data_IF_806657377724
#
_entry.id   IF_806657377724
#
_cell.length_a   1.000
_cell.length_b   1.000
_cell.length_c   1.000
_cell.angle_alpha   90.00
_cell.angle_beta   90.00
_cell.angle_gamma   90.00
#
_symmetry.space_group_name_H-M   'P 1'
#
loop_
_entity.id
_entity.type
_entity.pdbx_description
1 polymer ?
#
# COMPACT_ATOMS: atom_id res chain seq x y z
N UNK A 1 41.07 11.99 -0.12
CA UNK A 1 39.67 11.29 0.35
C UNK A 1 38.90 11.17 -0.98
N UNK A 2 38.76 9.96 -1.68
CA UNK A 2 37.76 9.66 -2.46
C UNK A 2 36.56 10.08 -2.05
N UNK A 3 35.82 10.73 -2.68
CA UNK A 3 34.42 10.64 -2.24
C UNK A 3 33.69 9.06 -2.66
N UNK A 4 32.86 8.65 -1.47
CA UNK A 4 32.24 7.67 -1.78
C UNK A 4 31.27 7.79 -2.46
N UNK A 5 31.44 7.00 -3.42
CA UNK A 5 30.07 7.11 -4.48
C UNK A 5 29.16 6.99 -3.43
N UNK A 6 28.26 7.79 -4.16
CA UNK A 6 26.70 7.70 -3.36
C UNK A 6 25.62 6.65 -3.43
N UNK A 7 25.09 5.98 -3.21
CA UNK A 7 23.39 5.05 -4.03
C UNK A 7 22.85 6.04 -4.48
N UNK A 8 22.36 5.85 -5.93
CA UNK A 8 21.46 6.47 -6.62
C UNK A 8 20.11 5.56 -6.08
N UNK A 9 19.37 6.61 -5.34
CA UNK A 9 18.22 6.44 -5.05
C UNK A 9 16.68 6.75 -6.13
N UNK A 10 16.27 6.28 -6.70
CA UNK A 10 14.89 7.04 -7.16
C UNK A 10 13.68 6.85 -6.50
N UNK A 11 13.09 8.05 -6.39
CA UNK A 11 11.49 8.19 -5.53
C UNK A 11 10.46 8.50 -6.22
N UNK A 12 9.82 7.30 -6.98
CA UNK A 12 8.73 7.40 -7.78
C UNK A 12 7.40 7.76 -6.93
N UNK A 13 6.93 9.23 -7.85
CA UNK A 13 5.50 9.92 -6.89
C UNK A 13 4.33 9.80 -8.09
N UNK A 14 2.87 10.10 -7.09
CA UNK A 14 2.20 10.63 -8.13
C UNK A 14 1.51 9.37 -8.48
N UNK A 15 1.10 9.12 -9.74
CA UNK A 15 0.65 8.13 -10.41
C UNK A 15 -0.92 8.20 -10.56
N UNK A 16 -1.16 7.14 -11.50
CA UNK A 16 -3.06 7.36 -12.03
C UNK A 16 -3.96 6.81 -10.79
N UNK A 17 -3.82 6.16 -9.75
CA UNK A 17 -4.50 5.93 -8.80
C UNK A 17 -5.20 6.87 -8.18
N UNK A 18 -6.59 6.90 -7.84
CA UNK A 18 -7.56 7.76 -6.43
C UNK A 18 -6.32 8.22 -5.50
N UNK A 19 -5.21 7.48 -5.35
CA UNK A 19 -4.27 8.11 -4.24
C UNK A 19 -3.03 8.91 -4.51
N UNK A 20 -3.56 9.32 -5.81
CA UNK A 20 -2.18 10.77 -6.27
C UNK A 20 -2.18 11.40 -4.97
N UNK A 21 -2.61 12.29 -5.14
CA UNK A 21 -2.18 13.28 -3.92
C UNK A 21 -1.39 12.95 -2.45
N UNK A 22 -1.73 11.76 -2.47
CA UNK A 22 -1.46 10.68 -0.90
C UNK A 22 -0.11 10.45 -0.91
N UNK A 23 0.40 10.17 -2.24
CA UNK A 23 0.99 9.89 -3.04
C UNK A 23 2.44 10.92 -2.98
N UNK A 24 1.82 12.27 -3.49
CA UNK A 24 2.59 13.54 -3.43
C UNK A 24 2.65 13.91 -2.37
N UNK A 25 1.86 13.91 -1.15
CA UNK A 25 2.52 14.35 0.23
C UNK A 25 3.39 13.05 0.61
N UNK A 26 3.39 11.98 0.43
CA UNK A 26 4.01 10.82 1.40
C UNK A 26 5.79 11.07 1.04
N UNK A 27 6.40 10.95 -0.12
CA UNK A 27 7.33 11.68 -1.41
C UNK A 27 7.96 12.56 -0.53
N UNK A 28 7.20 13.32 0.13
CA UNK A 28 7.90 14.48 0.98
C UNK A 28 8.55 14.36 2.34
N UNK A 29 8.01 13.40 3.08
CA UNK A 29 8.39 12.97 4.08
C UNK A 29 9.83 12.19 3.75
N UNK A 30 9.77 11.15 2.44
CA UNK A 30 11.19 10.63 2.45
C UNK A 30 11.95 11.79 1.76
N UNK A 31 12.04 12.63 1.06
CA UNK A 31 12.82 13.62 0.67
C UNK A 31 13.47 14.72 1.39
N UNK A 32 12.51 15.07 2.81
CA UNK A 32 13.27 15.46 4.21
C UNK A 32 13.64 14.69 4.88
N UNK A 33 14.05 13.16 4.93
CA UNK A 33 14.36 12.29 6.07
C UNK A 33 15.18 11.52 5.38
N UNK A 34 15.32 11.63 4.17
CA UNK A 34 16.71 10.52 3.34
C UNK A 34 17.92 11.15 3.48
N UNK A 35 18.75 10.26 4.11
CA UNK A 35 20.46 10.80 4.44
C UNK A 35 21.06 11.44 2.94
N UNK A 36 21.31 12.59 2.85
CA UNK A 36 21.77 12.91 1.50
C UNK A 36 23.23 12.79 1.88
N UNK A 37 24.12 11.97 2.68
CA UNK A 37 25.52 12.26 2.87
C UNK A 37 25.64 10.56 2.49
N UNK A 38 24.56 9.87 2.21
CA UNK A 38 24.82 8.18 1.85
C UNK A 38 23.86 8.06 0.52
N UNK A 39 23.09 9.32 0.10
CA UNK A 39 22.55 8.60 -1.09
C UNK A 39 22.54 9.77 -2.26
N UNK A 40 22.03 9.95 -3.36
CA UNK A 40 21.77 10.47 -4.41
C UNK A 40 20.41 10.27 -4.97
N UNK A 41 19.79 11.09 -5.01
CA UNK A 41 18.35 10.89 -4.54
C UNK A 41 17.54 11.91 -5.81
N UNK A 42 17.20 11.55 -7.07
CA UNK A 42 16.48 11.96 -7.87
C UNK A 42 15.04 11.21 -7.66
N UNK A 43 14.03 12.67 -8.05
CA UNK A 43 12.47 12.35 -8.03
C UNK A 43 12.21 12.50 -9.29
N UNK A 44 11.24 11.50 -9.16
CA UNK A 44 10.26 10.98 -10.94
C UNK A 44 8.81 10.94 -10.46
N UNK A 45 8.09 12.18 -10.94
CA UNK A 45 6.96 12.34 -11.00
C UNK A 45 5.74 11.69 -11.92
N UNK A 46 4.81 10.96 -11.61
CA UNK A 46 3.60 10.10 -12.23
C UNK A 46 2.77 11.15 -12.19
N UNK A 47 2.49 11.60 -13.46
CA UNK A 47 0.78 12.60 -13.59
C UNK A 47 -0.21 11.67 -13.69
N UNK A 48 -1.59 12.05 -13.37
CA UNK A 48 -2.93 10.87 -13.59
C UNK A 48 -2.80 11.16 -14.78
N UNK A 49 -2.38 11.43 -15.68
CA UNK A 49 -2.41 10.92 -17.41
C UNK A 49 -1.34 9.86 -17.32
N UNK A 50 -0.51 9.16 -16.40
CA UNK A 50 0.46 8.26 -16.61
C UNK A 50 1.72 8.88 -17.29
N UNK A 51 2.13 10.04 -17.43
CA UNK A 51 3.20 10.64 -17.69
C UNK A 51 4.15 10.86 -16.94
N UNK A 52 5.90 10.20 -17.31
CA UNK A 52 6.79 9.87 -16.35
C UNK A 52 8.18 11.23 -16.47
N UNK A 53 8.08 12.21 -15.43
CA UNK A 53 8.73 12.83 -15.29
C UNK A 53 9.84 13.24 -14.19
N UNK A 54 10.79 13.06 -14.96
CA UNK A 54 11.92 13.82 -14.16
C UNK A 54 11.36 15.35 -13.34
N UNK A 55 11.97 15.51 -12.18
CA UNK A 55 11.40 16.54 -11.33
C UNK A 55 12.36 16.85 -10.36
N UNK A 56 12.65 18.42 -10.31
CA UNK A 56 14.12 18.63 -8.91
C UNK A 56 12.78 19.64 -8.08
N UNK A 57 11.39 18.81 -8.35
CA UNK A 57 10.37 19.64 -7.02
C UNK A 57 10.72 19.98 -5.80
N UNK A 58 10.70 20.63 -4.94
CA UNK A 58 10.85 20.61 -3.42
C UNK A 58 9.81 20.09 -2.80
N UNK A 59 9.41 19.46 -1.77
CA UNK A 59 8.49 18.44 -1.06
C UNK A 59 6.99 19.42 -0.61
N UNK A 60 7.25 20.92 -0.69
CA UNK A 60 6.20 21.41 -0.94
C UNK A 60 5.53 21.64 -2.03
N UNK A 61 6.24 21.39 -3.44
CA UNK A 61 5.63 21.11 -4.74
C UNK A 61 5.06 20.42 -4.96
N UNK A 62 5.55 19.19 -5.10
CA UNK A 62 5.57 18.09 -4.39
C UNK A 62 3.64 17.52 -4.14
N UNK A 63 3.77 18.07 -3.16
CA UNK A 63 2.48 17.91 -2.12
C UNK A 63 1.32 18.86 -2.87
N UNK A 64 1.23 19.85 -3.01
CA UNK A 64 0.44 20.91 -3.81
C UNK A 64 0.25 20.47 -5.23
N UNK A 65 1.01 19.74 -6.11
CA UNK A 65 0.37 19.72 -7.60
C UNK A 65 1.14 20.59 -8.05
N UNK A 66 2.42 21.38 -8.13
CA UNK A 66 2.63 22.49 -8.62
C UNK A 66 4.15 21.87 -9.49
N UNK A 67 4.55 20.85 -9.18
CA UNK A 67 5.78 19.61 -9.68
C UNK A 67 5.24 20.07 -11.13
N UNK A 68 4.23 19.52 -11.26
CA UNK A 68 3.65 19.05 -12.57
C UNK A 68 4.10 20.30 -13.74
N UNK A 69 4.09 21.11 -13.43
CA UNK A 69 4.28 22.50 -14.69
C UNK A 69 5.66 23.25 -14.24
N UNK A 70 6.88 22.52 -13.77
CA UNK A 70 8.20 22.64 -13.24
C UNK A 70 8.43 23.01 -15.20
N UNK A 71 9.47 23.78 -14.83
CA UNK A 71 9.85 24.48 -16.73
C UNK A 71 11.00 23.84 -16.92
N UNK A 72 11.05 22.96 -16.08
CA UNK A 72 12.67 21.83 -15.42
C UNK A 72 12.44 20.55 -15.96
N UNK A 73 10.95 20.09 -15.59
CA UNK A 73 10.51 18.94 -15.92
C UNK A 73 10.93 18.41 -17.43
N UNK A 74 11.74 16.76 -17.01
CA UNK A 74 12.18 16.52 -18.58
C UNK A 74 11.16 14.92 -18.43
N UNK A 75 10.97 14.71 -19.44
CA UNK A 75 10.17 13.29 -19.48
C UNK A 75 11.07 12.34 -19.50
N UNK A 76 10.83 10.76 -18.88
CA UNK A 76 11.60 10.30 -18.81
C UNK A 76 11.12 8.79 -19.06
N UNK A 77 11.80 7.64 -18.30
CA UNK A 77 11.10 6.10 -18.78
C UNK A 77 12.37 5.44 -17.55
N UNK A 78 12.07 3.83 -16.90
CA UNK A 78 12.96 3.10 -16.58
C UNK A 78 12.80 2.62 -17.67
N UNK A 79 14.09 1.84 -17.83
CA UNK A 79 14.59 1.08 -18.99
C UNK A 79 14.43 -0.13 -18.51
N UNK A 80 13.64 -1.05 -19.27
CA UNK A 80 13.27 -2.54 -18.88
C UNK A 80 14.72 -3.05 -19.42
N UNK A 81 15.52 -3.27 -20.14
CA UNK A 81 16.86 -3.26 -20.62
C UNK A 81 17.85 -3.16 -19.23
N UNK A 82 18.29 -4.56 -19.18
CA UNK A 82 19.22 -4.90 -17.68
C UNK A 82 20.41 -4.00 -17.68
N UNK A 83 21.19 -3.84 -19.15
CA UNK A 83 22.29 -3.20 -19.71
C UNK A 83 22.02 -1.65 -19.44
N UNK A 84 20.73 -1.28 -19.56
CA UNK A 84 21.18 0.36 -19.01
C UNK A 84 21.46 0.21 -17.53
N UNK A 85 20.40 -0.69 -16.96
CA UNK A 85 20.67 -0.20 -15.38
C UNK A 85 20.18 0.73 -14.78
N UNK A 86 18.47 1.70 -15.25
CA UNK A 86 18.83 2.77 -14.72
C UNK A 86 17.34 3.45 -15.48
N UNK A 87 17.33 4.65 -15.55
CA UNK A 87 16.55 6.00 -16.23
C UNK A 87 16.82 6.34 -17.62
N UNK A 88 16.37 6.55 -18.28
CA UNK A 88 16.22 7.31 -19.52
C UNK A 88 15.90 8.44 -19.60
N UNK A 89 15.69 9.67 -19.67
CA UNK A 89 15.74 11.12 -19.99
C UNK A 89 16.04 11.44 -21.43
N UNK A 90 14.40 12.09 -21.97
CA UNK A 90 14.86 13.18 -22.90
C UNK A 90 14.84 14.95 -22.90
N UNK A 91 15.56 15.24 -23.04
CA UNK A 91 16.14 16.02 -23.06
C UNK A 91 15.69 17.34 -23.80
N UNK A 92 15.60 18.93 -23.63
CA UNK A 92 14.88 19.57 -24.69
C UNK A 92 15.09 20.04 -25.56
N UNK A 93 16.68 19.24 -25.57
CA UNK A 93 17.35 19.84 -27.03
C UNK A 93 17.72 18.31 -28.13
N UNK A 94 16.44 17.50 -27.32
CA UNK A 94 16.21 16.12 -28.19
C UNK A 94 17.63 15.57 -27.94
N UNK A 95 18.70 15.26 -26.84
CA UNK A 95 19.42 14.36 -26.40
C UNK A 95 18.65 13.38 -25.68
N UNK A 96 19.22 12.35 -25.45
CA UNK A 96 18.98 11.03 -24.56
C UNK A 96 20.21 11.20 -23.30
N UNK A 97 19.98 11.41 -22.28
CA UNK A 97 20.72 10.51 -21.09
C UNK A 97 20.14 10.09 -20.70
N UNK A 98 21.23 9.11 -20.05
CA UNK A 98 20.91 7.73 -19.17
C UNK A 98 21.56 8.00 -17.69
N UNK A 99 20.82 7.97 -16.93
CA UNK A 99 20.90 7.80 -15.15
C UNK A 99 21.45 6.66 -14.74
N UNK A 100 22.00 6.07 -14.04
CA UNK A 100 21.87 4.87 -13.12
C UNK A 100 21.39 4.75 -12.42
N UNK A 101 20.15 3.58 -11.82
CA UNK A 101 19.81 3.48 -10.53
C UNK A 101 20.00 2.40 -9.54
N UNK A 102 20.73 2.47 -8.21
CA UNK A 102 20.99 1.82 -7.67
C UNK A 102 19.42 0.91 -6.39
N UNK A 103 18.76 2.22 -6.22
CA UNK A 103 17.40 1.57 -5.77
C UNK A 103 16.42 2.48 -5.96
N UNK A 104 14.95 1.85 -6.09
CA UNK A 104 13.69 2.49 -6.36
C UNK A 104 13.21 2.63 -4.88
N UNK A 105 11.90 3.67 -4.77
CA UNK A 105 11.77 3.30 -3.65
C UNK A 105 10.22 4.16 -4.39
N UNK A 106 9.08 3.37 -4.63
CA UNK A 106 8.02 3.97 -5.58
C UNK A 106 6.98 3.83 -4.39
N UNK A 107 7.33 5.11 -3.90
CA UNK A 107 6.14 5.72 -2.78
C UNK A 107 4.43 5.87 -3.55
N UNK A 108 4.14 5.08 -4.02
CA UNK A 108 2.85 4.92 -4.77
C UNK A 108 1.87 4.12 -4.07
N UNK A 109 0.31 4.67 -3.93
CA UNK A 109 -0.31 4.02 -3.48
C UNK A 109 -1.67 3.63 -4.17
N UNK A 110 -2.11 2.28 -4.26
CA UNK A 110 -3.05 1.92 -4.79
C UNK A 110 -2.96 0.97 -5.63
N UNK A 111 -3.52 1.47 -7.16
CA UNK A 111 -3.77 0.89 -8.66
C UNK A 111 -1.98 1.09 -8.82
N UNK A 112 -1.65 0.24 -9.84
CA UNK A 112 -0.55 0.60 -10.60
C UNK A 112 0.55 0.96 -9.80
N UNK A 113 0.54 1.04 -8.63
CA UNK A 113 1.86 1.53 -6.88
C UNK A 113 1.90 -0.09 -6.37
N UNK A 114 0.87 -0.77 -6.02
CA UNK A 114 0.52 -1.84 -4.86
C UNK A 114 0.03 -2.75 -5.65
N UNK A 115 0.18 -3.30 -6.79
CA UNK A 115 -0.37 -4.24 -7.65
C UNK A 115 0.38 -5.52 -8.38
N UNK A 116 1.40 -4.90 -7.91
CA UNK A 116 2.53 -5.78 -8.62
C UNK A 116 3.12 -5.01 -10.33
N UNK A 117 2.03 -4.30 -10.81
CA UNK A 117 2.34 -3.35 -12.05
C UNK A 117 4.20 -2.93 -12.09
N UNK A 118 4.28 -1.32 -11.24
CA UNK A 118 5.59 -1.24 -11.17
C UNK A 118 6.90 -2.06 -11.04
N UNK A 119 6.81 -3.14 -9.52
CA UNK A 119 7.42 -3.88 -9.21
C UNK A 119 7.68 -4.59 -10.62
N UNK A 120 6.93 -5.43 -11.65
CA UNK A 120 7.27 -6.14 -12.51
C UNK A 120 7.74 -5.16 -13.51
N UNK A 121 7.73 -3.96 -13.86
CA UNK A 121 8.96 -3.16 -14.43
C UNK A 121 10.26 -3.21 -13.98
N UNK A 122 10.48 -2.89 -12.03
CA UNK A 122 11.66 -2.77 -12.03
C UNK A 122 12.36 -4.37 -11.67
N UNK A 123 11.60 -5.13 -11.55
CA UNK A 123 12.32 -6.65 -11.92
C UNK A 123 12.86 -6.86 -13.10
N UNK A 124 11.98 -6.51 -14.22
CA UNK A 124 12.59 -6.53 -15.24
C UNK A 124 13.75 -5.69 -15.95
N UNK A 125 13.91 -4.40 -15.53
CA UNK A 125 14.89 -3.90 -15.33
C UNK A 125 16.30 -4.84 -14.69
N UNK A 126 16.16 -5.09 -13.89
CA UNK A 126 16.97 -5.51 -12.27
C UNK A 126 17.46 -4.24 -11.24
N UNK A 127 16.74 -3.76 -11.00
CA UNK A 127 16.99 -2.60 -10.03
C UNK A 127 16.38 -2.92 -8.69
N UNK A 128 16.99 -2.85 -7.70
CA UNK A 128 16.22 -2.72 -6.71
C UNK A 128 15.10 -1.84 -6.51
N UNK A 129 14.37 -2.11 -5.49
CA UNK A 129 13.15 -1.43 -4.86
C UNK A 129 12.75 -2.13 -3.46
N UNK A 130 12.33 -0.73 -2.90
CA UNK A 130 11.55 -0.93 -1.86
C UNK A 130 10.60 -1.32 -1.77
N UNK A 131 10.34 -2.13 -1.35
CA UNK A 131 8.86 -2.90 -0.62
C UNK A 131 8.63 -4.29 -1.13
N UNK A 132 7.11 -4.83 -1.11
CA UNK A 132 6.87 -6.11 -1.76
C UNK A 132 7.40 -6.38 -2.86
N UNK A 133 7.46 -7.86 -2.91
CA UNK A 133 7.39 -7.99 -4.72
C UNK A 133 6.42 -8.25 -5.54
N UNK A 134 6.59 -8.42 -6.58
CA UNK A 134 5.30 -8.77 -7.38
C UNK A 134 4.12 -9.79 -7.36
N UNK A 135 4.12 -11.25 -6.55
CA UNK A 135 3.77 -11.87 -6.28
C UNK A 135 3.17 -11.27 -5.09
N UNK A 136 3.14 -10.73 -4.30
CA UNK A 136 2.78 -10.14 -2.80
C UNK A 136 1.63 -8.90 -2.88
N UNK A 137 2.65 -7.95 -3.84
CA UNK A 137 1.40 -6.85 -4.33
C UNK A 137 1.05 -7.23 -4.95
N UNK A 138 0.25 -8.25 -5.90
CA UNK A 138 -0.83 -8.41 -6.37
C UNK A 138 -2.02 -9.35 -5.69
N UNK A 139 -0.84 -10.24 -5.05
CA UNK A 139 -2.14 -10.92 -3.96
C UNK A 139 -2.87 -10.04 -3.09
N UNK A 140 -1.99 -9.30 -2.40
CA UNK A 140 -2.43 -7.99 -1.43
C UNK A 140 -3.78 -7.03 -1.89
N UNK A 141 -3.24 -6.65 -3.21
CA UNK A 141 -4.37 -6.17 -3.77
C UNK A 141 -5.59 -6.63 -4.08
N UNK A 142 -5.92 -7.81 -4.04
CA UNK A 142 -6.97 -8.24 -4.73
C UNK A 142 -7.32 -9.40 -3.09
N UNK A 143 -8.40 -9.33 -2.97
CA UNK A 143 -9.42 -9.14 -1.59
C UNK A 143 -9.64 -10.32 -1.08
N UNK A 144 -10.43 -10.96 -2.68
CA UNK A 144 -10.68 -12.24 -2.77
C UNK A 144 -9.44 -13.45 -2.58
N UNK A 145 -7.99 -13.09 -3.46
CA UNK A 145 -6.89 -13.86 -3.37
C UNK A 145 -6.43 -13.80 -1.87
N UNK A 146 -6.31 -12.64 -1.50
CA UNK A 146 -6.04 -12.72 -0.26
C UNK A 146 -6.96 -13.87 0.98
N UNK A 147 -8.00 -13.22 0.88
CA UNK A 147 -8.89 -13.71 1.66
C UNK A 147 -8.20 -15.19 1.93
N UNK A 148 -8.65 -15.53 0.38
CA UNK A 148 -8.52 -17.66 0.27
C UNK A 148 -7.25 -17.56 1.04
N UNK A 149 -6.09 -16.79 0.30
CA UNK A 149 -4.69 -17.33 1.28
C UNK A 149 -4.87 -17.36 2.79
N UNK A 150 -5.46 -16.41 3.56
CA UNK A 150 -5.75 -16.31 4.77
C UNK A 150 -6.32 -17.66 5.56
N UNK A 151 -7.60 -18.00 4.79
CA UNK A 151 -8.01 -19.06 5.46
C UNK A 151 -6.90 -20.59 5.06
N UNK A 152 -6.43 -20.52 3.77
CA UNK A 152 -5.54 -21.34 3.51
C UNK A 152 -4.20 -21.50 4.49
N UNK A 153 -3.98 -20.73 5.03
CA UNK A 153 -2.72 -20.70 6.16
C UNK A 153 -3.26 -20.13 7.51
N UNK A 154 -4.56 -20.64 8.01
CA UNK A 154 -5.19 -20.56 9.19
C UNK A 154 -4.84 -19.05 9.84
N UNK A 155 -5.01 -18.04 8.83
CA UNK A 155 -5.09 -16.88 9.39
C UNK A 155 -6.22 -16.26 9.62
N UNK A 156 -7.19 -16.24 11.21
CA UNK A 156 -8.20 -15.45 11.35
C UNK A 156 -8.56 -14.34 10.56
N UNK A 157 -9.50 -14.52 9.43
CA UNK A 157 -10.28 -13.37 8.78
C UNK A 157 -11.72 -13.04 9.29
N UNK A 158 -12.20 -12.20 8.48
CA UNK A 158 -13.52 -12.14 8.13
C UNK A 158 -14.45 -13.27 7.40
N UNK A 159 -15.72 -13.25 7.53
CA UNK A 159 -16.42 -14.10 6.83
C UNK A 159 -16.27 -13.42 5.33
N UNK A 160 -15.93 -14.58 4.13
CA UNK A 160 -16.34 -13.56 3.03
C UNK A 160 -17.00 -14.88 1.76
N UNK A 161 -17.20 -13.86 0.86
CA UNK A 161 -17.68 -14.49 -0.47
C UNK A 161 -17.67 -13.62 -1.46
N UNK A 162 -16.95 -13.92 -2.76
CA UNK A 162 -17.09 -13.11 -3.83
C UNK A 162 -17.55 -13.80 -5.07
N UNK A 163 -18.08 -12.96 -6.09
CA UNK A 163 -18.34 -13.23 -7.26
C UNK A 163 -17.65 -12.21 -8.27
N UNK A 164 -18.00 -12.77 -9.61
CA UNK A 164 -17.06 -12.21 -10.90
C UNK A 164 -18.48 -11.62 -11.51
N UNK A 165 -17.87 -10.50 -12.14
CA UNK A 165 -19.26 -9.92 -13.40
C UNK A 165 -20.35 -10.85 -14.06
N UNK A 166 -19.53 -11.98 -14.40
CA UNK A 166 -19.75 -12.78 -15.49
C UNK A 166 -20.82 -13.85 -14.44
N UNK A 167 -20.92 -13.90 -13.48
CA UNK A 167 -21.31 -14.88 -12.80
C UNK A 167 -22.89 -13.83 -12.44
N UNK A 168 -22.89 -12.36 -11.47
CA UNK A 168 -23.48 -11.48 -11.45
C UNK A 168 -24.51 -11.49 -12.28
N UNK A 169 -23.68 -11.40 -13.67
CA UNK A 169 -24.66 -10.97 -15.07
C UNK A 169 -25.83 -12.06 -15.36
N UNK A 170 -25.22 -13.16 -14.99
CA UNK A 170 -25.98 -14.31 -15.21
C UNK A 170 -27.32 -14.71 -14.11
N UNK A 171 -26.88 -14.85 -13.24
CA UNK A 171 -27.76 -14.81 -11.77
C UNK A 171 -27.62 -13.82 -10.36
N UNK A 172 -28.02 -12.52 -10.62
CA UNK A 172 -27.74 -11.62 -9.80
C UNK A 172 -28.14 -11.85 -8.63
N UNK A 173 -29.91 -12.82 -8.28
CA UNK A 173 -30.52 -13.11 -7.77
C UNK A 173 -30.13 -14.53 -6.51
N UNK A 174 -29.51 -15.52 -7.14
CA UNK A 174 -29.00 -16.43 -6.83
C UNK A 174 -27.62 -16.03 -6.07
N UNK A 175 -26.91 -14.89 -6.54
CA UNK A 175 -25.51 -14.28 -5.73
C UNK A 175 -26.07 -13.67 -4.86
N UNK A 176 -26.90 -12.81 -4.83
CA UNK A 176 -27.91 -12.18 -3.57
C UNK A 176 -27.84 -12.99 -2.43
N UNK A 177 -28.85 -13.75 -2.98
CA UNK A 177 -28.96 -15.23 -1.96
C UNK A 177 -27.90 -15.97 -1.17
N UNK A 178 -27.34 -16.26 -1.64
CA UNK A 178 -25.68 -16.97 -0.84
C UNK A 178 -25.20 -16.00 -0.31
N UNK A 179 -25.05 -14.88 -0.48
CA UNK A 179 -24.51 -13.49 0.00
C UNK A 179 -25.04 -13.99 1.36
N UNK A 180 -26.59 -13.49 1.83
CA UNK A 180 -27.61 -13.90 2.94
C UNK A 180 -26.97 -14.73 3.38
N UNK A 181 -27.29 -16.45 2.93
CA UNK A 181 -27.20 -17.33 3.32
C UNK A 181 -25.95 -16.97 4.37
N UNK A 182 -25.04 -17.33 3.63
CA UNK A 182 -23.54 -17.17 3.81
C UNK A 182 -23.15 -16.35 4.90
N UNK A 183 -23.50 -15.12 4.89
CA UNK A 183 -22.49 -13.78 5.30
C UNK A 183 -24.12 -13.13 6.61
N UNK A 184 -24.89 -12.90 6.32
CA UNK A 184 -25.81 -12.64 7.20
C UNK A 184 -26.11 -10.81 6.72
N UNK A 185 -26.63 -10.33 7.84
CA UNK A 185 -26.65 -8.61 7.70
C UNK A 185 -25.99 -8.24 9.17
N UNK A 186 -25.41 -6.83 8.58
CA UNK A 186 -24.99 -6.03 8.15
C UNK A 186 -23.96 -6.51 6.53
N UNK A 187 -23.37 -6.68 5.90
CA UNK A 187 -22.56 -7.23 4.82
C UNK A 187 -21.82 -5.96 4.15
N UNK A 188 -20.53 -6.22 3.91
CA UNK A 188 -19.66 -5.01 3.48
C UNK A 188 -19.50 -5.24 2.07
N UNK A 189 -20.11 -4.66 0.94
CA UNK A 189 -19.69 -4.98 -0.53
C UNK A 189 -18.81 -4.21 -1.22
N UNK A 190 -17.68 -4.68 -1.63
CA UNK A 190 -16.15 -4.45 -2.21
C UNK A 190 -15.93 -4.54 -3.24
N UNK A 191 -15.47 -3.78 -4.34
CA UNK A 191 -14.57 -4.31 -5.60
C UNK A 191 -13.02 -4.88 -5.29
N UNK A 192 -12.63 -6.22 -5.48
CA UNK A 192 -11.38 -6.68 -4.98
C UNK A 192 -10.60 -5.95 -4.88
N UNK A 193 -10.15 -5.31 -6.27
CA UNK A 193 -8.83 -4.44 -6.29
C UNK A 193 -9.03 -3.37 -6.59
N UNK A 194 -9.93 -2.62 -5.40
CA UNK A 194 -9.50 -0.69 -4.87
C UNK A 194 -9.32 -0.62 -3.53
N UNK A 195 -8.55 0.45 -3.51
CA UNK A 195 -7.81 1.19 -2.38
C UNK A 195 -8.36 2.03 -1.97
N UNK A 196 -8.82 2.58 -1.12
CA UNK A 196 -8.96 4.24 -0.44
C UNK A 196 -10.56 4.29 -0.48
N UNK A 197 -11.11 2.99 0.09
CA UNK A 197 -12.86 2.53 0.01
C UNK A 197 -13.38 2.88 -0.84
N UNK A 198 -12.80 3.04 -2.31
CA UNK A 198 -13.52 3.60 -3.37
C UNK A 198 -14.72 2.59 -3.82
N UNK A 199 -15.95 2.58 -4.20
CA UNK A 199 -17.15 1.84 -4.57
C UNK A 199 -17.21 0.59 -3.11
N UNK A 200 -16.96 0.83 -1.82
CA UNK A 200 -17.46 0.16 -1.04
C UNK A 200 -18.76 0.77 -0.30
N UNK A 201 -19.88 -0.24 -0.01
CA UNK A 201 -20.86 -0.15 0.68
C UNK A 201 -21.12 -0.94 1.75
N UNK A 202 -21.84 -0.35 3.16
CA UNK A 202 -22.18 -1.42 4.00
C UNK A 202 -23.78 -1.39 3.51
N UNK A 203 -24.26 -2.54 3.62
CA UNK A 203 -25.91 -2.83 3.59
C UNK A 203 -26.44 -3.62 4.20
N UNK A 204 -27.89 -3.96 4.48
CA UNK A 204 -28.39 -4.30 5.05
C UNK A 204 -29.86 -4.83 4.74
N UNK A 205 -29.76 -4.89 3.39
CA UNK A 205 -30.99 -5.53 2.68
C UNK A 205 -30.68 -5.89 1.38
N UNK A 206 -30.85 -6.76 0.55
CA UNK A 206 -31.10 -7.82 -0.25
C UNK A 206 -31.20 -6.25 -1.59
N UNK A 207 -32.06 -4.99 -1.79
CA UNK A 207 -32.16 -4.42 -2.44
C UNK A 207 -31.19 -3.09 -2.07
N UNK A 208 -30.44 -2.93 -1.00
CA UNK A 208 -29.31 -1.86 -0.73
C UNK A 208 -28.53 -2.79 -1.45
N UNK A 209 -27.94 -4.08 -1.46
CA UNK A 209 -27.07 -5.19 -2.18
C UNK A 209 -27.11 -5.08 -3.13
N UNK A 210 -28.25 -5.49 -4.53
CA UNK A 210 -27.88 -5.13 -5.73
C UNK A 210 -27.55 -3.72 -5.73
N UNK A 211 -28.04 -2.48 -5.78
CA UNK A 211 -27.41 -1.29 -5.92
C UNK A 211 -25.60 -1.09 -5.50
N UNK A 212 -25.06 -1.87 -3.95
CA UNK A 212 -24.26 -1.83 -3.83
C UNK A 212 -22.79 -2.81 -5.06
N UNK A 213 -23.45 -3.79 -5.56
CA UNK A 213 -23.12 -4.21 -6.23
C UNK A 213 -22.69 -3.78 -7.62
N UNK A 214 -23.66 -2.80 -8.20
CA UNK A 214 -23.62 -2.50 -9.34
C UNK A 214 -22.33 -1.09 -9.43
N UNK A 215 -22.48 -0.21 -8.25
CA UNK A 215 -21.45 0.57 -7.59
C UNK A 215 -20.14 -0.19 -8.15
N UNK A 216 -19.66 -0.94 -6.97
CA UNK A 216 -18.68 -1.94 -6.85
C UNK A 216 -18.33 -2.68 -8.42
N UNK A 217 -18.84 -3.01 -9.14
CA UNK A 217 -19.10 -2.93 -10.82
C UNK A 217 -18.19 -2.14 -11.52
N UNK A 218 -18.69 -0.88 -10.88
CA UNK A 218 -17.96 0.39 -11.88
C UNK A 218 -16.74 0.17 -11.68
N UNK A 219 -15.82 -0.31 -10.92
CA UNK A 219 -14.64 -0.14 -10.01
C UNK A 219 -13.15 -1.50 -10.66
N UNK A 220 -14.42 -2.57 -10.57
CA UNK A 220 -13.77 -4.01 -10.69
C UNK A 220 -14.49 -4.72 -11.44
N UNK A 221 -14.23 -6.22 -11.74
CA UNK A 221 -14.79 -7.04 -12.58
C UNK A 221 -15.38 -8.08 -11.19
N UNK A 222 -14.75 -7.84 -10.06
CA UNK A 222 -14.79 -8.81 -9.52
C UNK A 222 -15.51 -8.16 -7.88
N UNK A 223 -16.43 -8.58 -7.41
CA UNK A 223 -16.86 -8.08 -5.96
C UNK A 223 -16.69 -9.39 -4.91
N UNK A 224 -16.49 -8.54 -4.11
CA UNK A 224 -16.40 -9.23 -2.66
C UNK A 224 -17.15 -8.64 -1.56
N UNK A 225 -17.60 -9.76 -1.12
CA UNK A 225 -18.44 -9.65 0.07
C UNK A 225 -18.48 -9.66 1.59
N UNK A 226 -18.32 -9.29 2.38
CA UNK A 226 -17.39 -9.60 3.53
C UNK A 226 -18.57 -9.01 4.91
N UNK A 227 -18.63 -10.16 6.14
CA UNK A 227 -19.70 -10.08 6.48
C UNK A 227 -19.58 -8.65 7.68
N UNK A 228 -20.28 -8.44 8.42
CA UNK A 228 -19.63 -7.18 9.11
C UNK A 228 -18.76 -7.23 10.81
N UNK A 229 -18.09 -6.45 10.78
CA UNK A 229 -17.33 -6.93 11.81
C UNK A 229 -17.97 -6.15 13.14
N UNK A 230 -18.46 -6.05 14.11
CA UNK A 230 -18.75 -4.71 15.02
C UNK A 230 -16.97 -4.89 16.27
N UNK A 231 -16.00 -4.28 16.12
CA UNK A 231 -14.91 -4.32 16.29
C UNK A 231 -13.95 -2.98 16.52
N UNK A 232 -13.27 -2.92 17.58
CA UNK A 232 -11.98 -2.13 17.08
C UNK A 232 -10.59 -2.12 15.97
N UNK A 233 -10.86 -1.50 15.55
CA UNK A 233 -9.96 -1.19 13.88
C UNK A 233 -8.26 -0.82 14.47
N UNK A 234 -7.64 -2.03 14.03
CA UNK A 234 -6.39 -1.34 14.90
C UNK A 234 -5.24 -1.86 13.33
N UNK A 235 -3.85 -0.97 13.97
CA UNK A 235 -2.98 -1.31 12.63
C UNK A 235 -1.68 -1.66 13.28
N UNK A 236 -1.33 -2.46 12.25
CA UNK A 236 0.46 -3.25 13.20
C UNK A 236 0.81 -3.25 11.60
N UNK A 237 2.48 -2.57 11.76
CA UNK A 237 3.77 -2.70 10.88
C UNK A 237 4.30 -3.85 11.23
N UNK A 238 4.80 -3.64 9.60
CA UNK A 238 5.61 -5.10 9.60
C UNK A 238 6.75 -5.12 8.94
N UNK A 239 8.16 -5.23 8.74
CA UNK A 239 9.37 -4.84 8.13
C UNK A 239 9.85 -6.60 7.85
N UNK A 240 10.59 -6.04 6.89
CA UNK A 240 11.85 -7.56 6.70
C UNK A 240 11.17 -8.66 6.12
N UNK A 241 11.94 -9.73 6.09
CA UNK A 241 11.33 -10.82 5.22
C UNK A 241 11.93 -11.54 6.07
N UNK A 242 13.23 -12.68 6.26
CA UNK A 242 13.17 -13.30 7.49
C UNK A 242 14.29 -13.41 7.95
N UNK A 243 13.40 -13.22 9.32
CA UNK A 243 12.27 -13.04 10.07
C UNK A 243 11.55 -12.05 9.57
N UNK A 244 9.98 -12.24 9.52
CA UNK A 244 9.42 -10.63 9.64
C UNK A 244 9.33 -10.22 10.64
N UNK A 245 8.89 -8.90 11.05
CA UNK A 245 9.17 -8.22 12.73
C UNK A 245 7.85 -7.68 12.51
N UNK A 246 6.86 -7.89 13.49
CA UNK A 246 5.71 -7.09 13.29
C UNK A 246 5.92 -6.33 14.50
N UNK A 247 5.32 -4.77 14.70
CA UNK A 247 5.23 -3.82 15.55
C UNK A 247 4.17 -4.01 17.05
N UNK A 248 3.99 -3.60 17.76
CA UNK A 248 2.69 -3.35 18.55
C UNK A 248 1.74 -2.88 17.57
N UNK A 249 0.44 -3.22 17.81
CA UNK A 249 -0.47 -2.69 17.09
C UNK A 249 -0.75 -1.07 17.41
N UNK A 250 -1.41 -0.07 16.56
CA UNK A 250 -1.95 1.32 17.27
C UNK A 250 -3.27 1.29 16.63
N UNK A 251 -3.91 2.26 16.90
CA UNK A 251 -5.57 2.71 16.70
C UNK A 251 -5.51 3.82 16.24
N UNK A 252 -6.32 4.17 15.62
CA UNK A 252 -6.96 6.05 14.82
C UNK A 252 -8.09 6.04 15.60
N UNK A 253 -8.62 6.60 16.38
CA UNK A 253 -9.78 7.22 17.13
C UNK A 253 -10.35 8.45 16.18
N UNK A 254 -11.24 7.65 15.88
CA UNK A 254 -12.03 8.16 14.10
C UNK A 254 -13.19 9.29 15.39
N UNK A 255 -13.10 10.72 14.75
CA UNK A 255 -13.69 11.55 15.22
C UNK A 255 -15.42 12.05 14.90
N UNK A 256 -16.00 10.07 13.98
CA UNK A 256 -16.99 10.20 13.54
C UNK A 256 -16.64 8.52 13.46
N UNK A 257 -18.20 8.12 12.91
CA UNK A 257 -18.89 6.48 12.83
C UNK A 257 -18.08 6.25 11.89
N UNK A 258 -17.63 6.54 10.88
CA UNK A 258 -16.88 5.95 9.50
C UNK A 258 -15.49 6.91 9.30
N UNK A 259 -14.23 6.47 9.24
CA UNK A 259 -13.27 6.78 8.71
C UNK A 259 -13.15 6.90 7.34
N UNK A 260 -13.32 8.25 7.07
CA UNK A 260 -13.52 8.33 5.76
C UNK A 260 -11.78 8.91 4.65
N UNK A 261 -11.94 8.70 3.86
CA UNK A 261 -10.49 8.99 2.70
C UNK A 261 -10.19 10.94 3.39
N UNK A 262 -11.37 11.57 3.45
CA UNK A 262 -10.77 13.16 4.41
C UNK A 262 -10.40 13.20 5.78
N UNK A 263 -10.93 12.23 6.27
CA UNK A 263 -10.76 12.15 7.30
C UNK A 263 -9.39 11.73 8.15
N UNK A 264 -8.86 10.77 6.85
CA UNK A 264 -7.31 10.61 6.88
C UNK A 264 -6.09 11.14 6.44
N UNK A 265 -6.66 11.92 5.60
CA UNK A 265 -5.48 12.71 5.10
C UNK A 265 -5.78 14.45 5.07
N UNK A 266 -7.11 15.21 5.22
CA UNK A 266 -7.41 16.40 5.65
C UNK A 266 -7.90 16.85 6.64
N UNK A 267 -8.59 16.60 7.56
CA UNK A 267 -9.42 17.14 8.25
C UNK A 267 -8.11 16.81 10.10
N UNK A 268 -7.48 16.49 10.16
CA UNK A 268 -6.90 16.39 11.46
C UNK A 268 -7.17 16.44 12.54
N UNK A 269 -8.55 15.78 13.06
CA UNK A 269 -8.89 15.40 13.75
C UNK A 269 -9.15 14.08 14.47
N UNK A 270 -8.45 13.16 13.78
CA UNK A 270 -8.17 11.93 14.48
C UNK A 270 -6.48 11.85 15.24
N UNK A 271 -6.90 11.00 16.27
CA UNK A 271 -5.95 10.73 17.37
C UNK A 271 -5.30 9.55 16.70
N UNK A 272 -3.88 9.05 16.95
CA UNK A 272 -3.19 8.00 16.65
C UNK A 272 -2.50 7.65 18.33
N UNK A 273 -3.06 6.66 18.47
CA UNK A 273 -2.78 5.62 19.71
C UNK A 273 -1.85 4.53 19.69
N UNK A 274 -0.80 4.74 20.14
CA UNK A 274 0.37 3.36 20.11
C UNK A 274 0.67 3.24 21.87
N UNK A 275 0.92 2.05 21.95
CA UNK A 275 -0.25 1.31 21.37
C UNK A 275 -1.66 0.89 21.71
N UNK A 276 -2.42 0.32 20.56
CA UNK A 276 -3.74 0.65 20.93
C UNK A 276 -4.59 0.51 22.13
N UNK A 277 -5.68 0.62 22.44
CA UNK A 277 -5.99 0.75 24.02
C UNK A 277 -6.69 -1.10 23.77
N UNK A 278 -6.10 -1.52 24.26
CA UNK A 278 -6.04 -3.41 24.04
C UNK A 278 -5.37 -3.77 25.14
N UNK A 279 -5.90 -5.45 25.63
CA UNK A 279 -4.99 -5.68 26.61
C UNK A 279 -4.27 -6.55 25.82
N UNK A 280 -2.49 -6.47 26.96
CA UNK A 280 -1.77 -6.92 26.39
C UNK A 280 -1.47 -8.15 25.40
N UNK A 281 -2.08 -9.53 26.30
CA UNK A 281 -2.34 -10.69 25.13
C UNK A 281 -2.86 -10.03 24.03
N UNK A 282 -3.49 -9.62 23.48
CA UNK A 282 -4.53 -9.11 22.77
C UNK A 282 -3.79 -7.99 21.85
N UNK A 283 -2.68 -7.23 21.82
CA UNK A 283 -1.28 -6.87 21.46
C UNK A 283 -0.98 -7.68 20.84
N UNK A 284 -0.33 -9.34 21.90
CA UNK A 284 0.69 -9.61 21.15
C UNK A 284 0.48 -10.69 20.12
N UNK A 285 -1.02 -11.10 20.36
CA UNK A 285 -2.07 -11.74 19.24
C UNK A 285 -2.71 -11.02 18.05
N UNK A 286 -2.68 -9.52 17.99
CA UNK A 286 -2.69 -8.84 16.82
C UNK A 286 -1.27 -9.18 16.04
N UNK A 287 -0.08 -8.68 16.48
CA UNK A 287 1.49 -8.73 16.41
C UNK A 287 1.78 -10.12 15.49
N UNK A 288 1.57 -10.82 16.05
CA UNK A 288 1.56 -12.21 15.84
C UNK A 288 0.95 -12.92 14.44
N UNK A 289 -0.60 -12.57 14.51
CA UNK A 289 -1.10 -12.73 13.19
C UNK A 289 -1.14 -11.57 11.98
N UNK A 290 -0.29 -10.45 12.38
CA UNK A 290 0.43 -10.04 11.24
C UNK A 290 1.64 -10.30 10.47
N UNK A 291 2.26 -10.99 11.48
CA UNK A 291 3.86 -12.10 11.33
C UNK A 291 2.92 -12.86 9.97
N UNK A 292 2.32 -13.98 10.93
CA UNK A 292 1.74 -14.69 9.98
C UNK A 292 0.61 -14.22 8.54
N UNK A 293 -0.04 -13.71 8.37
CA UNK A 293 -0.38 -12.78 7.17
C UNK A 293 0.21 -12.74 6.07
N UNK A 294 1.27 -11.69 6.86
CA UNK A 294 2.31 -10.80 6.09
C UNK A 294 3.42 -12.07 5.34
N UNK A 295 3.72 -13.01 6.16
CA UNK A 295 4.23 -14.31 5.05
C UNK A 295 3.44 -15.14 4.43
N UNK A 296 2.26 -15.57 5.24
CA UNK A 296 1.36 -16.30 4.17
C UNK A 296 1.34 -15.47 2.78
N UNK A 297 0.88 -14.37 2.58
CA UNK A 297 0.83 -13.75 1.32
C UNK A 297 1.77 -13.40 0.80
N UNK A 298 3.74 -13.83 1.20
CA UNK A 298 4.92 -13.92 0.85
C UNK A 298 5.23 -12.13 0.20
N UNK A 299 4.78 -11.64 1.51
CA UNK A 299 5.20 -10.08 1.71
C UNK A 299 6.84 -10.32 2.10
N UNK A 300 7.49 -8.58 1.96
CA UNK A 300 8.74 -8.54 1.53
C UNK A 300 9.21 -7.35 2.08
N UNK A 301 10.35 -6.58 2.54
CA UNK A 301 10.35 -5.33 2.97
C UNK A 301 9.34 -4.48 4.21
N UNK A 302 8.60 -3.81 3.32
CA UNK A 302 7.16 -3.32 4.85
C UNK A 302 6.00 -3.55 4.27
N UNK A 303 5.02 -3.85 5.51
CA UNK A 303 3.58 -3.52 5.10
C UNK A 303 2.87 -3.28 6.05
N UNK A 304 1.69 -2.68 5.89
CA UNK A 304 0.51 -2.55 7.29
C UNK A 304 -0.45 -3.72 7.30
N UNK A 305 -0.77 -4.20 7.92
CA UNK A 305 -1.51 -5.02 8.69
C UNK A 305 -2.39 -4.75 9.13
N UNK A 306 -4.11 -4.67 9.02
CA UNK A 306 -4.75 -3.79 9.26
C UNK A 306 -5.81 -4.91 10.15
N UNK A 307 -6.62 -4.77 11.18
CA UNK A 307 -6.80 -6.05 11.59
C UNK A 307 -8.15 -5.12 12.94
N UNK A 308 -9.14 -6.12 12.83
CA UNK A 308 -10.51 -6.13 13.83
C UNK A 308 -10.08 -6.38 14.93
N UNK A 309 -10.71 -5.87 16.45
CA UNK A 309 -10.83 -6.98 17.43
C UNK A 309 -12.03 -6.34 17.82
N UNK A 310 -12.80 -7.87 17.59
CA UNK A 310 -14.77 -8.28 17.96
C UNK A 310 -14.57 -7.68 19.38
N UNK A 311 -15.74 -6.57 19.23
CA UNK A 311 -15.81 -6.58 20.53
C UNK A 311 -16.29 -7.39 21.43
N UNK A 312 -17.38 -8.46 21.19
CA UNK A 312 -18.12 -9.35 22.03
C UNK A 312 -17.22 -10.35 21.91
N UNK A 313 -16.64 -10.97 21.12
CA UNK A 313 -15.71 -12.33 21.39
C UNK A 313 -14.39 -11.90 21.43
N UNK A 314 -13.57 -10.77 21.33
CA UNK A 314 -12.22 -10.38 21.47
C UNK A 314 -11.41 -11.31 20.22
N UNK A 315 -11.91 -11.95 19.03
CA UNK A 315 -11.43 -12.59 18.03
C UNK A 315 -10.40 -11.59 17.78
N UNK A 316 -9.65 -11.30 16.60
CA UNK A 316 -8.66 -10.58 16.43
C UNK A 316 -8.52 -11.38 15.10
N UNK A 317 -9.15 -10.61 13.74
CA UNK A 317 -9.32 -10.65 12.52
C UNK A 317 -8.41 -9.94 11.41
N UNK A 318 -8.11 -10.53 10.91
CA UNK A 318 -7.32 -9.53 9.81
C UNK A 318 -8.60 -9.09 8.88
N UNK A 319 -8.13 -7.80 8.37
CA UNK A 319 -8.73 -7.23 7.31
C UNK A 319 -7.97 -7.15 5.91
N UNK A 320 -6.79 -6.02 5.89
CA UNK A 320 -5.94 -5.89 4.56
C UNK A 320 -4.26 -6.25 5.00
N UNK A 321 -3.65 -6.45 3.66
CA UNK A 321 -2.26 -5.58 3.66
C UNK A 321 -2.06 -5.28 2.86
N UNK A 322 -1.89 -3.89 3.58
CA UNK A 322 -1.65 -2.95 2.41
C UNK A 322 0.20 -2.92 2.30
N UNK A 323 0.29 -3.42 1.30
CA UNK A 323 1.72 -3.45 0.66
C UNK A 323 3.41 -2.06 0.70
N UNK A 324 2.47 -0.95 0.46
CA UNK A 324 3.50 0.02 0.47
C UNK A 324 2.33 1.31 1.06
N UNK A 325 2.17 1.04 2.85
CA UNK A 325 1.12 1.74 3.54
C UNK A 325 1.55 3.07 3.44
N UNK A 326 0.71 4.25 3.48
CA UNK A 326 0.73 5.81 3.70
C UNK A 326 2.23 6.14 4.26
N UNK A 327 2.35 7.15 3.47
CA UNK A 327 4.37 7.36 4.37
C UNK A 327 4.30 8.93 4.92
N UNK A 328 3.20 9.55 5.28
CA UNK A 328 2.89 10.85 5.97
C UNK A 328 3.57 10.53 6.75
N UNK A 329 3.84 12.11 7.50
CA UNK A 329 4.03 12.66 8.77
C UNK A 329 3.21 12.13 9.92
N UNK A 330 1.84 12.00 9.47
CA UNK A 330 0.52 11.57 10.78
C UNK A 330 0.45 10.22 10.04
N UNK A 331 0.76 9.16 9.30
CA UNK A 331 0.56 8.38 8.93
C UNK A 331 0.70 6.97 9.90
N UNK A 332 0.29 5.79 10.38
CA UNK A 332 0.43 5.39 10.97
C UNK A 332 1.87 4.76 10.83
N UNK A 333 1.87 3.45 9.53
CA UNK A 333 3.34 2.38 9.69
C UNK A 333 4.34 3.82 9.83
N UNK A 334 5.03 4.67 9.79
CA UNK A 334 6.20 5.42 10.45
C UNK A 334 6.10 5.54 11.79
N UNK A 335 4.58 5.25 12.63
CA UNK A 335 4.66 6.24 14.09
C UNK A 335 4.92 4.75 14.45
N UNK A 336 3.87 3.44 14.69
CA UNK A 336 4.43 1.91 14.65
C UNK A 336 5.92 1.73 14.86
N UNK A 337 6.82 2.13 13.66
CA UNK A 337 8.03 1.97 13.48
C UNK A 337 9.61 2.73 14.45
N UNK A 338 8.61 4.23 14.41
CA UNK A 338 9.26 5.02 15.45
C UNK A 338 9.23 4.70 17.30
N UNK A 339 7.98 4.33 17.50
CA UNK A 339 7.60 3.91 18.97
C UNK A 339 8.63 2.55 19.22
N UNK A 340 8.40 1.25 18.11
CA UNK A 340 9.65 0.36 18.26
C UNK A 340 11.64 1.22 18.53
N UNK A 341 11.17 2.16 18.45
CA UNK A 341 12.76 2.83 17.99
C UNK A 341 13.42 2.66 16.87
N UNK A 342 12.54 2.83 15.59
CA UNK A 342 13.16 2.99 14.23
C UNK A 342 12.71 4.07 13.77
N UNK A 343 13.12 5.27 13.90
CA UNK A 343 13.14 6.84 13.70
C UNK A 343 12.82 6.75 11.95
N UNK A 344 12.34 7.59 11.24
CA UNK A 344 11.93 7.25 9.90
C UNK A 344 13.33 7.87 9.05
N UNK A 345 14.03 8.40 8.97
CA UNK A 345 15.96 8.03 8.71
C UNK A 345 16.33 6.99 8.89
N UNK A 346 16.60 6.41 9.76
CA UNK A 346 16.78 5.12 10.26
C UNK A 346 15.88 3.43 9.22
N UNK A 347 14.62 4.33 9.24
CA UNK A 347 13.77 3.48 8.99
C UNK A 347 13.93 3.47 7.12
N UNK A 348 14.06 4.75 6.91
CA UNK A 348 14.45 4.46 5.14
C UNK A 348 15.61 4.03 4.69
N UNK A 349 16.86 3.77 5.59
CA UNK A 349 17.91 3.03 5.26
C UNK A 349 17.82 1.62 5.35
N UNK A 350 16.84 1.56 6.40
CA UNK A 350 16.84 -0.10 6.91
C UNK A 350 16.03 -0.59 6.02
N UNK A 351 14.81 -0.11 5.02
CA UNK A 351 14.32 -0.36 3.83
C UNK A 351 15.01 -0.32 2.56
N UNK A 352 15.66 0.38 2.22
CA UNK A 352 16.91 0.21 0.88
C UNK A 352 17.69 -0.78 1.23
N UNK A 353 18.23 -0.79 2.29
CA UNK A 353 18.84 -2.18 2.77
C UNK A 353 18.39 -3.54 2.81
N UNK A 354 17.44 -3.32 3.14
CA UNK A 354 16.37 -5.06 2.53
C UNK A 354 16.23 -5.13 1.12
N UNK A 355 15.91 -4.43 0.30
CA UNK A 355 15.94 -3.69 -0.83
C UNK A 355 17.42 -4.60 -1.92
N UNK A 356 18.05 -3.52 -1.32
CA UNK A 356 19.50 -4.26 -1.68
C UNK A 356 19.67 -5.91 -1.48
N UNK A 357 19.44 -6.01 -0.51
CA UNK A 357 19.81 -7.27 -0.03
C UNK A 357 18.95 -8.91 -0.42
N UNK A 358 17.55 -8.12 -0.75
CA UNK A 358 16.57 -9.22 -1.72
C UNK A 358 17.23 -9.48 -2.86
N UNK A 359 17.43 -8.30 -4.31
CA UNK A 359 18.05 -8.35 -5.06
C UNK A 359 19.44 -9.04 -5.47
N UNK A 360 19.95 -9.03 -4.20
CA UNK A 360 21.79 -10.10 -4.61
C UNK A 360 21.29 -11.53 -3.86
N UNK A 361 20.56 -11.61 -3.39
CA UNK A 361 20.03 -12.99 -3.16
C UNK A 361 19.34 -13.78 -4.14
N UNK A 362 18.81 -13.34 -5.16
CA UNK A 362 18.15 -13.27 -6.37
C UNK A 362 18.70 -13.78 -7.45
N UNK A 363 19.79 -13.26 -7.71
CA UNK A 363 20.62 -12.80 -8.11
C UNK A 363 22.27 -13.13 -8.44
N UNK A 364 22.33 -13.36 -6.98
CA UNK A 364 23.44 -13.93 -6.89
C UNK A 364 23.57 -15.93 -6.55
#
# INVERSE_FOLDING_TARGET
MQSANKMCVALLFGGMSSEHEVSCVSVGNFVRNIDRSKYEVLTVGITKEGRWLYTEATAEQMADGSWEELPGNMPCVISPDRADHGMILFTPDGRVEKMHLDVVIPVLHGLWGEDGTVQGLLELAGIAYVGCGVLASSVCMDKAVANALFEANGVPHTKWVAANRWEIEKDLEGVCAGVEEKLGWPVFVKPANAGSSVGISNVSSQEELKAAIALALENDRKVVFEAFVDGQEVECAVIGSDPAVATRPGEILAGAEFYTYDDKYKNGVSQTVIPAHLPEAKLDEVKTYAAMAYTALNCEGLARCDFFVEKNTGRVLINEINTFPGFTAISMYPKLMEHEGLPVPQLIDRLIALAVERTEKQHG
#
